data_IF_740927395140
#
_entry.id   IF_740927395140
#
_cell.length_a   1.000
_cell.length_b   1.000
_cell.length_c   1.000
_cell.angle_alpha   90.00
_cell.angle_beta   90.00
_cell.angle_gamma   90.00
#
_symmetry.space_group_name_H-M   'P 1'
#
loop_
_entity.id
_entity.type
_entity.pdbx_description
1 polymer ?
#
# COMPACT_ATOMS: atom_id res chain seq x y z
N UNK A 1 -1.85 12.77 8.67
CA UNK A 1 -2.14 12.39 7.53
C UNK A 1 -2.60 12.90 6.68
N UNK A 2 -2.96 12.98 5.24
CA UNK A 2 -3.97 13.75 4.42
C UNK A 2 -5.16 13.25 4.20
N UNK A 3 -6.43 13.37 4.64
CA UNK A 3 -7.83 12.79 4.61
C UNK A 3 -8.34 13.55 3.52
N UNK A 4 -7.59 13.92 2.13
CA UNK A 4 -8.38 14.43 0.77
C UNK A 4 -9.35 13.57 0.39
N UNK A 5 -8.62 12.22 0.71
CA UNK A 5 -9.11 10.58 -0.14
C UNK A 5 -10.55 10.52 0.68
N UNK A 6 -10.76 10.93 1.66
CA UNK A 6 -12.42 10.85 2.22
C UNK A 6 -13.25 11.46 1.77
N UNK A 7 -12.86 12.74 1.01
CA UNK A 7 -14.17 13.45 0.46
C UNK A 7 -15.04 13.03 -0.29
N UNK A 8 -14.50 12.03 -1.60
CA UNK A 8 -15.87 11.01 -1.60
C UNK A 8 -16.89 10.22 -0.93
N UNK A 9 -16.32 10.67 0.34
CA UNK A 9 -17.22 8.92 1.41
C UNK A 9 -18.45 10.58 1.59
N UNK A 10 -19.66 10.24 0.70
CA UNK A 10 -20.68 11.33 1.64
C UNK A 10 -21.40 11.20 2.81
N UNK A 11 -21.33 9.69 3.31
CA UNK A 11 -21.53 9.13 4.50
C UNK A 11 -20.52 9.67 5.32
N UNK A 12 -20.83 11.13 6.48
CA UNK A 12 -19.93 11.40 7.39
C UNK A 12 -19.81 10.49 8.76
N UNK A 13 -20.89 9.60 8.79
CA UNK A 13 -20.52 8.58 10.16
C UNK A 13 -18.94 7.79 9.61
N UNK A 14 -19.51 7.02 8.35
CA UNK A 14 -17.93 6.26 8.01
C UNK A 14 -16.79 6.68 7.12
N UNK A 15 -16.98 7.99 6.53
CA UNK A 15 -16.00 9.32 6.51
C UNK A 15 -14.85 9.36 7.88
N UNK A 16 -15.94 9.72 8.98
CA UNK A 16 -15.27 9.54 10.35
C UNK A 16 -14.49 8.81 10.82
N UNK A 17 -15.13 7.31 10.36
CA UNK A 17 -14.17 6.02 11.18
C UNK A 17 -13.32 6.02 10.31
N UNK A 18 -13.64 5.97 9.09
CA UNK A 18 -12.29 6.23 7.96
C UNK A 18 -10.77 6.63 8.51
N UNK A 19 -11.49 7.94 8.84
CA UNK A 19 -10.31 9.11 9.02
C UNK A 19 -9.92 8.08 10.37
N UNK A 20 -10.53 8.20 11.49
CA UNK A 20 -9.44 7.36 12.69
C UNK A 20 -9.17 6.14 12.69
N UNK A 21 -9.59 5.45 11.52
CA UNK A 21 -8.60 4.13 11.23
C UNK A 21 -7.55 3.89 10.47
N UNK A 22 -7.10 5.37 9.61
CA UNK A 22 -6.37 6.03 8.47
C UNK A 22 -5.06 6.51 9.97
N UNK A 23 -5.70 7.40 10.66
CA UNK A 23 -5.12 8.30 11.92
C UNK A 23 -3.90 6.87 12.80
N UNK A 24 -4.73 5.78 12.90
CA UNK A 24 -4.54 4.93 14.28
C UNK A 24 -3.54 3.96 13.41
N UNK A 25 -3.81 3.33 11.99
CA UNK A 25 -2.74 2.46 11.38
C UNK A 25 -1.67 3.86 10.63
N UNK A 26 -1.38 5.62 10.92
CA UNK A 26 -0.40 6.27 10.88
C UNK A 26 0.13 5.96 12.47
N UNK A 27 -0.18 5.99 13.37
CA UNK A 27 0.66 5.96 14.45
C UNK A 27 1.07 4.93 14.83
N UNK A 28 0.34 4.09 14.74
CA UNK A 28 0.70 2.11 14.95
C UNK A 28 1.85 2.27 13.39
N UNK A 29 2.12 3.02 12.93
CA UNK A 29 3.09 2.64 11.34
C UNK A 29 2.63 1.46 10.95
N UNK A 30 1.30 1.27 10.93
CA UNK A 30 0.62 0.16 10.18
C UNK A 30 1.20 0.08 8.50
N UNK A 31 0.85 1.53 8.02
CA UNK A 31 1.27 1.93 6.14
C UNK A 31 2.95 1.28 5.79
N UNK A 32 4.23 1.63 7.07
CA UNK A 32 5.40 1.66 6.79
C UNK A 32 5.39 -0.20 6.53
N UNK A 33 4.51 -0.90 7.75
CA UNK A 33 5.33 -2.47 8.02
C UNK A 33 4.17 -2.77 7.21
N UNK A 34 3.12 -2.97 6.48
CA UNK A 34 2.14 -3.71 5.93
C UNK A 34 1.54 -2.79 4.88
N UNK A 35 1.80 -1.77 4.44
CA UNK A 35 1.51 -0.73 3.19
C UNK A 35 1.55 -1.79 2.26
N UNK A 36 2.45 -2.33 1.83
CA UNK A 36 2.83 -3.18 0.62
C UNK A 36 2.12 -4.64 0.57
N UNK A 37 1.24 -4.70 1.54
CA UNK A 37 0.90 -6.22 1.52
C UNK A 37 -0.90 -5.64 1.90
N UNK A 38 -1.61 -5.71 0.44
CA UNK A 38 -2.71 -5.40 -0.11
C UNK A 38 -3.85 -6.18 0.72
N UNK A 39 -3.53 -7.55 0.82
CA UNK A 39 -4.74 -8.76 1.39
C UNK A 39 -5.06 -8.44 2.64
N UNK A 40 -3.77 -8.32 3.62
CA UNK A 40 -3.40 -7.91 4.84
C UNK A 40 -4.46 -6.90 5.01
N UNK A 41 -3.84 -5.59 4.72
CA UNK A 41 -4.53 -4.18 4.78
C UNK A 41 -6.17 -3.96 4.44
N UNK A 42 -5.96 -4.88 3.45
CA UNK A 42 -8.02 -5.15 3.00
C UNK A 42 -8.70 -5.98 4.06
N UNK A 43 -7.90 -7.15 4.46
CA UNK A 43 -8.74 -7.98 5.46
C UNK A 43 -8.85 -7.21 6.39
N UNK A 44 -7.92 -6.60 7.47
CA UNK A 44 -7.99 -5.68 8.64
C UNK A 44 -8.70 -4.58 8.46
N UNK A 45 -9.15 -3.83 7.38
CA UNK A 45 -9.88 -2.88 7.07
C UNK A 45 -11.53 -3.66 7.21
N UNK A 46 -11.78 -4.31 6.15
CA UNK A 46 -12.72 -4.56 6.00
C UNK A 46 -13.39 -5.02 7.67
N UNK A 47 -12.34 -6.28 8.22
CA UNK A 47 -12.71 -6.65 10.07
C UNK A 47 -13.10 -5.33 10.58
N UNK A 48 -12.39 -4.32 10.88
CA UNK A 48 -12.50 -3.02 11.30
C UNK A 48 -13.93 -2.55 11.27
N UNK A 49 -14.66 -2.79 9.75
CA UNK A 49 -15.53 -1.78 9.65
C UNK A 49 -16.80 -2.59 9.83
N UNK A 50 -16.75 -3.78 9.64
CA UNK A 50 -17.41 -4.86 10.19
C UNK A 50 -17.67 -4.89 11.47
N UNK A 51 -17.31 -4.95 12.37
CA UNK A 51 -17.47 -4.85 14.08
C UNK A 51 -17.71 -3.47 14.29
N UNK A 52 -17.62 -2.42 13.65
CA UNK A 52 -18.62 -0.84 13.21
C UNK A 52 -19.53 -1.36 12.58
N UNK A 53 -20.32 -2.49 12.00
CA UNK A 53 -21.61 -2.18 11.55
C UNK A 53 -22.04 -1.98 10.16
N UNK A 54 -21.16 -1.76 9.34
CA UNK A 54 -20.79 -1.74 7.95
C UNK A 54 -20.67 -3.13 7.09
N UNK A 55 -21.22 -3.18 5.93
CA UNK A 55 -20.90 -4.39 5.39
C UNK A 55 -19.90 -4.30 4.56
N UNK A 56 -18.79 -4.54 4.91
CA UNK A 56 -17.62 -4.94 4.75
C UNK A 56 -17.11 -6.03 4.53
N UNK A 57 -16.33 -6.21 2.72
CA UNK A 57 -15.48 -7.18 2.56
C UNK A 57 -14.30 -6.80 1.19
N UNK A 58 -13.51 -8.20 1.23
CA UNK A 58 -12.18 -7.64 0.65
C UNK A 58 -13.04 -8.35 -0.71
N UNK A 59 -12.44 -7.16 -2.18
CA UNK A 59 -12.29 -8.06 -2.96
C UNK A 59 -10.87 -8.05 -3.93
N UNK A 60 -11.07 -9.02 -4.40
CA UNK A 60 -9.71 -9.39 -5.53
C UNK A 60 -9.73 -8.35 -6.77
N UNK A 61 -8.40 -7.84 -7.59
CA UNK A 61 -8.83 -7.01 -8.38
C UNK A 61 -7.35 -6.85 -9.01
N UNK A 62 -6.90 -5.72 -9.58
CA UNK A 62 -5.98 -5.51 -10.24
C UNK A 62 -6.19 -3.64 -10.49
N UNK A 63 -4.98 -2.86 -10.31
CA UNK A 63 -4.92 -1.25 -10.55
C UNK A 63 -4.19 -1.39 -11.56
N UNK A 64 -4.72 -0.13 -12.94
CA UNK A 64 -4.20 0.43 -13.82
C UNK A 64 -3.99 1.65 -13.15
N UNK A 65 -2.66 2.55 -13.42
CA UNK A 65 -2.78 4.13 -13.23
C UNK A 65 -1.92 4.20 -14.64
N UNK A 66 -2.88 5.27 -15.43
CA UNK A 66 -2.57 5.90 -16.78
C UNK A 66 -2.12 7.56 -16.24
N UNK A 67 -0.82 7.72 -16.77
CA UNK A 67 -0.14 8.72 -16.91
C UNK A 67 0.33 9.68 -18.26
N UNK A 68 0.23 10.01 -18.80
CA UNK A 68 0.95 10.80 -20.62
C UNK A 68 0.43 9.14 -21.11
N UNK A 69 1.93 8.69 -21.85
CA UNK A 69 1.45 7.48 -22.29
C UNK A 69 1.69 6.46 -21.92
N UNK A 70 2.56 6.16 -20.02
CA UNK A 70 2.52 5.26 -19.29
C UNK A 70 1.76 4.56 -18.95
N UNK A 71 1.54 3.12 -18.25
CA UNK A 71 0.84 2.50 -17.54
C UNK A 71 1.23 1.69 -16.51
N UNK A 72 1.10 1.76 -15.44
CA UNK A 72 1.74 0.75 -14.53
C UNK A 72 0.39 0.18 -14.02
N UNK A 73 0.93 -1.04 -13.70
CA UNK A 73 -0.18 -2.15 -12.66
C UNK A 73 0.32 -2.72 -11.90
N UNK A 74 -0.82 -2.64 -11.04
CA UNK A 74 -0.73 -3.33 -9.15
C UNK A 74 -1.75 -4.83 -9.25
N UNK A 75 -0.97 -6.16 -9.14
CA UNK A 75 -1.62 -6.86 -8.85
C UNK A 75 -1.36 -7.84 -10.37
N UNK A 76 -1.22 -7.33 -11.62
CA UNK A 76 -1.70 -7.35 -12.63
C UNK A 76 -0.71 -8.75 -13.40
N UNK A 77 -1.37 -10.01 -14.03
CA UNK A 77 -0.16 -10.94 -14.78
C UNK A 77 0.76 -10.13 -15.32
N UNK A 78 1.96 -10.93 -14.65
CA UNK A 78 3.57 -10.45 -15.37
C UNK A 78 3.84 -9.11 -15.60
N UNK A 79 3.11 -8.35 -14.26
CA UNK A 79 3.79 -6.97 -13.91
C UNK A 79 4.22 -6.96 -12.60
N UNK A 80 4.19 -8.06 -12.16
CA UNK A 80 4.27 -8.03 -10.13
C UNK A 80 6.21 -7.62 -10.07
N UNK A 81 6.48 -6.83 -9.48
CA UNK A 81 8.13 -7.31 -8.46
C UNK A 81 8.17 -8.71 -8.19
N UNK A 82 9.75 -8.81 -8.37
CA UNK A 82 10.35 -9.86 -7.44
C UNK A 82 10.22 -9.51 -6.21
N UNK A 83 9.64 -10.96 -5.72
CA UNK A 83 9.16 -11.24 -4.43
C UNK A 83 7.67 -10.96 -4.07
N UNK A 84 6.82 -10.39 -4.72
CA UNK A 84 5.28 -9.44 -5.17
C UNK A 84 4.59 -10.76 -5.41
N UNK A 85 3.67 -11.27 -4.46
CA UNK A 85 2.61 -11.84 -5.30
C UNK A 85 1.58 -11.15 -6.42
N UNK A 86 1.48 -12.15 -7.02
CA UNK A 86 -0.02 -11.87 -8.15
C UNK A 86 -1.12 -11.64 -7.67
N UNK A 87 -1.63 -10.44 -7.92
CA UNK A 87 -2.89 -10.09 -7.42
C UNK A 87 -2.80 -8.88 -6.59
N UNK A 88 -4.39 -7.97 -6.41
CA UNK A 88 -4.32 -6.79 -5.62
C UNK A 88 -5.65 -7.10 -4.82
N UNK A 89 -5.69 -6.21 -3.53
CA UNK A 89 -7.27 -6.73 -2.77
C UNK A 89 -7.37 -5.24 -2.34
N UNK A 90 -8.68 -4.81 -2.46
CA UNK A 90 -9.15 -3.57 -1.75
C UNK A 90 -10.53 -4.03 -0.76
N UNK A 91 -10.52 -2.94 0.13
CA UNK A 91 -12.02 -3.39 0.99
C UNK A 91 -13.10 -2.80 0.11
N UNK A 92 -14.32 -3.47 -0.30
CA UNK A 92 -15.42 -2.89 -0.51
C UNK A 92 -16.33 -2.71 0.75
N UNK A 93 -16.89 -1.47 1.07
CA UNK A 93 -17.87 -1.04 1.87
C UNK A 93 -19.34 -0.81 1.62
N UNK A 94 -20.70 -1.09 2.00
CA UNK A 94 -21.56 -1.09 1.58
C UNK A 94 -21.76 -1.13 0.65
N UNK A 95 -21.33 -2.13 -0.15
CA UNK A 95 -21.51 -1.57 -2.33
C UNK A 95 -21.75 -0.39 -3.11
N UNK A 96 -20.96 0.56 -1.72
CA UNK A 96 -20.77 1.84 -2.72
C UNK A 96 -19.43 2.26 -2.56
N UNK A 97 -18.10 1.71 -1.31
CA UNK A 97 -17.49 2.57 -1.51
C UNK A 97 -16.01 1.62 -1.96
N UNK A 98 -15.24 1.55 -2.50
CA UNK A 98 -13.96 0.76 -2.94
C UNK A 98 -13.12 2.21 -1.54
N UNK A 99 -11.98 1.14 -0.99
CA UNK A 99 -11.64 1.63 0.07
C UNK A 99 -10.12 1.43 -0.05
N UNK A 100 -8.89 1.64 -0.42
CA UNK A 100 -7.33 1.30 -0.51
C UNK A 100 -6.29 1.65 0.19
N UNK A 101 -6.29 1.04 1.02
CA UNK A 101 -4.63 0.92 2.26
C UNK A 101 -3.72 0.49 1.61
N UNK A 102 -3.45 -0.33 0.65
CA UNK A 102 -2.38 -1.27 0.44
C UNK A 102 -1.48 -0.96 -0.61
N UNK A 103 -1.54 0.21 -0.50
CA UNK A 103 -0.81 0.96 -1.82
C UNK A 103 0.51 1.12 -1.37
N UNK A 104 1.23 0.79 -1.20
CA UNK A 104 2.69 0.72 -0.56
C UNK A 104 4.01 0.70 -1.55
N UNK A 105 3.18 -0.50 -1.86
CA UNK A 105 3.74 -0.99 -3.66
C UNK A 105 4.46 0.04 -4.71
N UNK A 106 3.29 1.26 -4.48
CA UNK A 106 3.23 2.32 -5.60
C UNK A 106 4.65 3.29 -4.85
N UNK A 107 3.69 3.71 -3.82
CA UNK A 107 4.65 4.34 -2.89
C UNK A 107 6.73 3.37 -3.19
N UNK A 108 6.83 2.83 -3.93
CA UNK A 108 7.95 2.07 -3.61
C UNK A 108 8.60 1.94 -4.97
N UNK A 109 7.69 1.94 -5.82
CA UNK A 109 8.02 1.66 -7.30
C UNK A 109 7.87 2.91 -8.62
N UNK A 110 6.79 3.63 -7.88
CA UNK A 110 6.19 4.61 -8.91
C UNK A 110 6.06 6.07 -8.47
N UNK A 111 5.47 6.25 -7.29
CA UNK A 111 6.05 7.69 -6.83
C UNK A 111 5.75 7.79 -5.57
N UNK A 112 6.78 8.10 -4.45
CA UNK A 112 7.42 8.11 -3.05
C UNK A 112 6.48 9.19 -3.07
N UNK A 113 5.70 9.70 -2.92
CA UNK A 113 4.62 10.41 -2.52
C UNK A 113 3.47 10.55 -2.29
N UNK A 114 3.22 9.41 -3.61
CA UNK A 114 1.63 8.83 -3.63
C UNK A 114 0.81 8.55 -2.13
N UNK A 115 -0.83 9.02 -2.04
CA UNK A 115 -0.97 8.59 -0.87
C UNK A 115 -1.23 7.15 -0.14
N UNK A 116 -1.00 7.27 1.07
CA UNK A 116 -1.09 6.15 1.84
C UNK A 116 -2.28 5.04 1.62
N UNK A 117 -3.78 6.23 1.34
CA UNK A 117 -5.06 5.17 1.47
C UNK A 117 -5.44 6.47 -0.10
N UNK A 118 -6.24 5.53 -0.26
CA UNK A 118 -7.55 5.84 -1.76
C UNK A 118 -8.95 5.68 -1.50
N UNK A 119 -9.80 6.30 -1.47
CA UNK A 119 -11.32 5.83 -1.49
C UNK A 119 -11.65 7.08 -2.55
N UNK A 120 -12.84 5.71 -3.00
CA UNK A 120 -13.96 6.05 -4.84
C UNK A 120 -15.19 5.76 -4.24
N UNK A 121 -16.28 6.13 -5.04
CA UNK A 121 -17.31 5.43 -5.39
C UNK A 121 -16.77 4.28 -6.49
N UNK A 122 -18.08 3.46 -5.88
CA UNK A 122 -17.66 1.86 -7.07
C UNK A 122 -18.79 2.52 -8.11
N UNK A 123 -17.84 2.26 -9.64
CA UNK A 123 -18.68 3.01 -10.61
C UNK A 123 -20.19 2.07 -11.29
N UNK A 124 -20.29 0.94 -10.63
CA UNK A 124 -21.60 -0.02 -10.82
C UNK A 124 -21.39 -0.09 -12.34
N UNK A 125 -20.35 -0.27 -12.76
CA UNK A 125 -20.21 -0.83 -14.52
C UNK A 125 -19.10 -1.94 -14.18
N UNK A 126 -19.30 -3.62 -14.49
CA UNK A 126 -18.16 -4.27 -14.75
C UNK A 126 -17.58 -4.08 -16.08
N UNK A 127 -16.01 -4.06 -16.18
CA UNK A 127 -15.38 -4.68 -15.17
C UNK A 127 -14.54 -3.61 -14.16
N UNK A 128 -14.78 -2.58 -14.44
CA UNK A 128 -14.53 -1.71 -13.69
C UNK A 128 -15.39 -1.30 -12.00
N UNK A 129 -14.30 -1.74 -11.12
CA UNK A 129 -14.67 -1.65 -9.79
C UNK A 129 -14.87 -0.16 -9.20
N UNK A 130 -13.70 0.54 -10.10
CA UNK A 130 -13.57 2.06 -9.47
C UNK A 130 -12.67 2.91 -10.42
N UNK A 131 -13.15 3.98 -10.61
CA UNK A 131 -11.83 5.23 -10.74
C UNK A 131 -11.64 6.13 -10.09
N UNK A 132 -10.51 7.03 -10.10
CA UNK A 132 -10.18 7.90 -9.16
C UNK A 132 -9.06 8.75 -10.06
N UNK A 133 -9.56 10.08 -10.44
CA UNK A 133 -8.42 10.91 -10.83
C UNK A 133 -7.09 10.98 -9.96
N UNK A 134 -5.94 11.58 -10.03
CA UNK A 134 -5.08 11.69 -8.62
C UNK A 134 -4.56 12.85 -9.27
N UNK A 135 -4.31 13.80 -7.76
CA UNK A 135 -3.39 14.79 -8.19
C UNK A 135 -2.11 15.44 -8.90
N UNK A 136 -1.30 13.83 -9.16
CA UNK A 136 -0.45 14.10 -10.45
C UNK A 136 -0.88 14.26 -11.46
N UNK A 137 -2.35 14.45 -12.02
CA UNK A 137 -2.78 14.27 -13.14
C UNK A 137 -3.30 12.78 -13.58
N UNK A 138 -2.47 11.59 -12.71
CA UNK A 138 -3.13 10.19 -13.55
C UNK A 138 -4.14 10.20 -13.35
N UNK A 139 -5.16 8.67 -13.84
CA UNK A 139 -5.93 8.26 -13.55
C UNK A 139 -6.00 7.11 -12.88
N UNK A 140 -5.61 6.24 -11.83
CA UNK A 140 -6.35 5.28 -11.13
C UNK A 140 -7.51 4.60 -11.22
N UNK A 141 -7.57 2.87 -11.86
CA UNK A 141 -8.65 2.35 -12.24
C UNK A 141 -8.87 1.07 -12.02
N UNK A 142 -9.37 0.43 -11.11
CA UNK A 142 -9.65 -1.00 -10.29
C UNK A 142 -10.34 -1.75 -11.31
N UNK A 143 -9.93 -2.90 -11.40
CA UNK A 143 -10.58 -4.15 -12.64
C UNK A 143 -10.92 -5.18 -11.91
N UNK A 144 -11.87 -5.86 -12.68
CA UNK A 144 -12.10 -7.24 -12.01
C UNK A 144 -12.27 -8.21 -13.47
N UNK A 145 -11.97 -7.82 -14.69
CA UNK A 145 -11.92 -8.43 -15.92
C UNK A 145 -10.55 -10.06 -15.50
N UNK A 146 -9.70 -9.62 -14.84
CA UNK A 146 -8.84 -10.21 -14.12
C UNK A 146 -8.63 -10.18 -12.94
N UNK A 147 -8.73 -11.42 -11.95
CA UNK A 147 -8.21 -11.56 -10.76
C UNK A 147 -7.18 -12.81 -10.95
N UNK A 148 -6.29 -12.57 -10.39
CA UNK A 148 -5.32 -13.84 -9.96
C UNK A 148 -5.91 -14.75 -9.40
N UNK A 149 -5.87 -16.42 -9.45
CA UNK A 149 -6.08 -17.74 -8.71
C UNK A 149 -5.68 -17.45 -7.43
N UNK A 150 -4.84 -16.65 -7.17
CA UNK A 150 -3.98 -16.80 -5.93
C UNK A 150 -4.43 -15.88 -4.77
N UNK A 151 -5.61 -15.18 -5.05
CA UNK A 151 -6.44 -14.24 -4.41
C UNK A 151 -6.45 -14.94 -3.26
N UNK A 152 -7.78 -15.71 -3.42
CA UNK A 152 -8.40 -17.04 -2.29
C UNK A 152 -7.17 -17.52 -1.37
N UNK A 153 -6.17 -17.70 -1.81
CA UNK A 153 -5.57 -18.65 -1.26
C UNK A 153 -4.38 -17.46 -0.48
N UNK A 154 -3.96 -16.62 -0.89
CA UNK A 154 -3.46 -15.36 -0.13
C UNK A 154 -4.15 -14.87 1.37
N UNK A 155 -5.15 -14.51 0.95
CA UNK A 155 -6.36 -14.03 2.01
C UNK A 155 -6.25 -15.72 3.20
N UNK A 156 -6.62 -16.18 3.05
CA UNK A 156 -6.78 -17.57 3.66
C UNK A 156 -5.32 -17.54 4.37
N UNK A 157 -3.94 -17.96 3.61
CA UNK A 157 -3.06 -18.01 4.51
C UNK A 157 -2.59 -16.41 5.49
N UNK A 158 -2.87 -15.16 5.37
CA UNK A 158 -2.75 -13.72 5.80
C UNK A 158 -3.88 -14.11 7.39
N UNK A 159 -4.88 -14.85 7.05
CA UNK A 159 -5.85 -14.84 8.31
C UNK A 159 -5.58 -14.57 9.90
N UNK A 160 -4.42 -15.77 9.96
CA UNK A 160 -3.93 -16.15 11.23
C UNK A 160 -2.95 -14.80 11.55
N UNK A 161 -2.03 -14.29 10.79
CA UNK A 161 -1.30 -12.97 11.01
C UNK A 161 -2.43 -11.51 11.11
N UNK A 162 -3.39 -11.70 10.13
CA UNK A 162 -4.26 -10.38 10.13
C UNK A 162 -4.90 -10.61 11.53
N UNK A 163 -5.18 -11.35 11.92
CA UNK A 163 -5.78 -11.34 13.90
C UNK A 163 -5.12 -11.03 14.84
N UNK A 164 -3.32 -11.72 14.54
CA UNK A 164 -2.69 -11.39 15.58
C UNK A 164 -2.64 -9.21 15.45
N UNK A 165 -2.69 -8.69 14.10
CA UNK A 165 -2.23 -7.58 13.77
C UNK A 165 -3.38 -6.64 14.51
N UNK A 166 -4.79 -7.23 14.31
CA UNK A 166 -6.30 -6.75 14.81
C UNK A 166 -6.16 -6.98 16.27
N UNK A 167 -5.36 -8.05 16.77
CA UNK A 167 -5.36 -7.87 18.04
C UNK A 167 -4.34 -6.67 18.78
N UNK A 168 -3.51 -6.12 18.20
CA UNK A 168 -2.49 -5.27 18.66
C UNK A 168 -3.57 -3.65 18.40
N UNK A 169 -4.23 -3.73 17.51
CA UNK A 169 -5.39 -2.41 17.07
C UNK A 169 -6.13 -2.61 18.38
N UNK A 170 -6.74 -4.02 18.75
CA UNK A 170 -8.06 -3.93 20.06
C UNK A 170 -6.89 -3.00 20.85
N UNK A 171 -5.40 -3.52 21.18
CA UNK A 171 -4.97 -3.32 22.30
C UNK A 171 -5.02 -1.80 22.17
N UNK A 172 -4.11 -1.23 21.34
CA UNK A 172 -4.41 0.21 20.99
C UNK A 172 -5.52 1.02 21.08
N UNK A 173 -6.76 0.79 20.44
CA UNK A 173 -7.75 0.91 20.58
C UNK A 173 -8.18 1.57 22.12
N UNK A 174 -8.08 0.37 22.95
CA UNK A 174 -8.76 0.52 24.66
C UNK A 174 -7.53 1.25 25.05
N UNK A 175 -6.54 1.13 24.83
CA UNK A 175 -5.07 1.72 25.77
C UNK A 175 -4.56 3.12 24.83
N UNK A 176 -5.35 3.68 23.84
CA UNK A 176 -5.02 4.83 23.27
C UNK A 176 -4.20 6.39 23.32
N UNK A 177 -4.56 6.29 24.73
CA UNK A 177 -4.12 7.71 25.46
C UNK A 177 -2.79 7.25 25.83
N UNK A 178 -2.63 6.24 26.71
CA UNK A 178 -1.26 5.55 26.85
C UNK A 178 -0.54 5.21 26.00
N UNK A 179 -1.13 4.93 24.75
CA UNK A 179 0.14 5.01 23.80
C UNK A 179 0.33 6.33 22.85
N UNK A 180 -0.50 6.87 23.26
CA UNK A 180 -0.46 8.48 22.36
C UNK A 180 0.81 8.87 23.78
N UNK A 181 0.49 9.13 24.80
CA UNK A 181 1.48 9.94 25.85
C UNK A 181 2.95 9.18 25.82
N UNK A 182 2.63 7.94 25.68
CA UNK A 182 4.29 7.25 25.71
C UNK A 182 4.76 8.10 24.51
N UNK A 183 3.99 8.16 23.28
CA UNK A 183 4.82 8.61 21.96
C UNK A 183 5.13 10.18 22.06
N UNK A 184 4.80 10.70 22.50
CA UNK A 184 4.99 12.02 23.10
C UNK A 184 6.34 12.30 23.99
N UNK A 185 6.38 11.34 24.99
CA UNK A 185 7.23 11.21 26.12
C UNK A 185 8.63 10.33 25.06
N UNK A 186 8.74 9.27 24.34
CA UNK A 186 9.67 8.83 23.68
C UNK A 186 10.34 9.59 22.80
N UNK A 187 9.43 10.46 22.06
CA UNK A 187 10.10 11.26 20.79
C UNK A 187 10.64 12.43 21.59
N UNK A 188 10.58 12.71 22.54
CA UNK A 188 11.48 14.03 23.21
C UNK A 188 12.71 13.21 23.88
N UNK A 189 12.79 11.73 24.30
CA UNK A 189 14.14 11.50 25.26
C UNK A 189 15.28 10.90 24.22
N UNK A 190 15.30 11.61 22.95
CA UNK A 190 16.48 11.03 21.78
C UNK A 190 17.21 12.14 21.63
N UNK A 191 18.12 12.08 22.27
CA UNK A 191 19.02 13.05 22.06
C UNK A 191 20.51 13.19 20.98
N UNK A 192 19.92 12.59 19.99
CA UNK A 192 20.87 12.05 18.74
C UNK A 192 20.07 13.11 17.92
N UNK A 193 18.89 13.68 17.79
CA UNK A 193 18.76 14.26 16.54
C UNK A 193 18.96 15.79 16.51
N UNK A 194 20.53 16.03 16.75
CA UNK A 194 20.92 17.51 16.56
C UNK A 194 20.66 17.46 15.07
N UNK A 195 20.52 19.11 14.77
CA UNK A 195 20.74 19.01 12.83
C UNK A 195 21.66 20.04 13.07
N UNK A 196 22.32 19.08 11.34
CA UNK A 196 24.23 19.89 11.61
C UNK A 196 25.39 19.60 11.72
N UNK A 197 26.05 18.50 11.12
CA UNK A 197 27.51 18.48 10.72
C UNK A 197 27.59 17.89 9.56
N UNK A 198 28.22 18.71 8.61
CA UNK A 198 28.25 18.43 7.31
C UNK A 198 30.02 17.92 7.51
N UNK A 199 30.20 16.62 6.89
CA UNK A 199 31.53 16.00 6.76
C UNK A 199 31.78 15.16 5.37
N UNK A 200 32.49 15.89 4.42
CA UNK A 200 33.32 15.39 3.64
C UNK A 200 33.10 13.86 3.00
N UNK A 201 32.68 13.68 1.63
CA UNK A 201 33.79 13.09 0.72
C UNK A 201 35.11 12.48 1.24
N UNK A 202 34.83 11.20 0.87
CA UNK A 202 35.83 10.53 0.63
C UNK A 202 35.37 9.33 -0.51
N UNK A 203 36.28 10.09 -1.66
CA UNK A 203 35.72 9.04 -2.91
C UNK A 203 37.31 8.36 -2.89
N UNK A 204 36.96 6.78 -3.04
CA UNK A 204 37.49 5.98 -3.14
C UNK A 204 37.43 5.08 -4.81
N UNK A 205 38.02 4.85 -5.40
CA UNK A 205 38.47 4.83 -6.83
C UNK A 205 37.81 3.62 -7.77
N UNK A 206 37.09 3.44 -8.42
CA UNK A 206 36.92 2.73 -9.47
C UNK A 206 38.38 2.03 -10.37
N UNK A 207 38.52 0.67 -9.64
CA UNK A 207 39.86 0.55 -10.51
C UNK A 207 39.01 -0.21 -11.83
N UNK A 208 39.35 0.21 -13.15
CA UNK A 208 39.81 0.01 -14.36
C UNK A 208 40.80 -0.99 -14.18
N UNK A 209 40.31 -2.27 -14.90
CA UNK A 209 41.60 -3.80 -15.71
C UNK A 209 41.01 -4.56 -15.73
N UNK A 210 40.17 -5.52 -17.20
CA UNK A 210 41.57 -5.32 -18.61
C UNK A 210 40.44 -6.36 -19.27
N UNK A 211 40.44 -6.35 -20.52
CA UNK A 211 40.03 -7.27 -21.76
C UNK A 211 41.52 -7.74 -22.18
N UNK A 212 41.07 -8.99 -21.86
CA UNK A 212 42.41 -10.17 -22.38
C UNK A 212 41.86 -10.95 -23.71
N UNK A 213 42.21 -10.21 -24.77
CA UNK A 213 41.93 -11.40 -26.16
C UNK A 213 42.69 -12.37 -26.01
N UNK A 214 42.06 -13.79 -26.20
CA UNK A 214 43.23 -15.10 -27.11
C UNK A 214 42.50 -15.97 -28.25
N UNK A 215 42.69 -15.41 -28.86
CA UNK A 215 42.76 -15.83 -30.30
C UNK A 215 41.97 -17.53 -30.69
N UNK A 216 41.26 -17.42 -31.85
CA UNK A 216 40.99 -18.87 -32.97
C UNK A 216 42.01 -19.57 -33.05
N UNK A 217 41.64 -20.79 -33.50
CA UNK A 217 42.47 -21.57 -34.78
C UNK A 217 41.69 -21.99 -35.52
N UNK A 218 41.86 -21.23 -36.81
CA UNK A 218 41.22 -22.08 -37.85
C UNK A 218 41.95 -22.89 -38.19
N UNK A 219 40.96 -23.72 -38.49
CA UNK A 219 41.38 -25.69 -39.52
C UNK A 219 39.75 -25.54 -40.46
N UNK A 220 39.65 -24.44 -41.63
CA UNK A 220 39.83 -25.48 -43.12
C UNK A 220 39.43 -26.73 -43.17
N UNK A 221 38.91 -27.01 -44.60
CA UNK A 221 38.22 -28.02 -44.64
C UNK A 221 37.46 -29.43 -44.10
#
# INVERSE_FOLDING_TARGET
>A
MNTAFLQVVQDRKLAHELRQVADDFEILDFFKQYGSCCFAMSAMLARILSEKGYAARVQGCYAEIKQNNGVFYIGYKGFVHEQQKEGHAVCIVDEQYLIDFGLGTLRKFYAEDFSHALACEISGVSPVLGNLDLDSGATITWRTDWISPMVSMELEHQLAAVERILSGYYDFQKNRMAYLIKKLFTGRNNPLAQPGLVSRVIAVPQTKRQKQDSELPVLID
#
